data_IF_792285196096
#
_entry.id   IF_792285196096
#
_cell.length_a   1.000
_cell.length_b   1.000
_cell.length_c   1.000
_cell.angle_alpha   90.00
_cell.angle_beta   90.00
_cell.angle_gamma   90.00
#
_symmetry.space_group_name_H-M   'P 1'
#
loop_
_entity.id
_entity.type
_entity.pdbx_description
1 polymer ?
#
# COMPACT_ATOMS: atom_id res chain seq x y z
N UNK A 1 -18.58 -26.47 17.05
CA UNK A 1 -17.20 -27.14 16.94
C UNK A 1 -16.50 -26.19 17.83
N UNK A 2 -15.78 -26.68 19.08
CA UNK A 2 -14.79 -25.73 19.54
C UNK A 2 -13.56 -25.77 18.81
N UNK A 3 -13.34 -24.75 18.13
CA UNK A 3 -12.29 -24.58 17.62
C UNK A 3 -10.80 -24.57 18.47
N UNK A 4 -10.08 -25.38 18.28
CA UNK A 4 -9.28 -25.71 18.87
C UNK A 4 -7.70 -24.00 18.55
N UNK A 5 -7.47 -24.11 19.65
CA UNK A 5 -6.44 -22.55 19.42
C UNK A 5 -4.76 -22.96 20.09
N UNK A 6 -4.33 -22.07 19.43
CA UNK A 6 -2.59 -22.37 20.19
C UNK A 6 -2.13 -21.08 20.05
N UNK A 7 -1.43 -21.47 20.96
CA UNK A 7 -0.11 -20.45 21.66
C UNK A 7 1.22 -19.92 20.66
N UNK A 8 0.85 -19.01 20.09
CA UNK A 8 2.09 -18.00 19.54
C UNK A 8 3.42 -17.13 20.23
N UNK A 9 4.00 -17.40 20.66
CA UNK A 9 5.11 -16.73 20.94
C UNK A 9 6.32 -16.04 20.21
N UNK A 10 6.07 -14.57 20.46
CA UNK A 10 6.81 -13.85 19.80
C UNK A 10 8.18 -12.61 19.69
N UNK A 11 9.20 -13.12 19.53
CA UNK A 11 10.55 -12.83 19.68
C UNK A 11 10.61 -11.61 18.82
N UNK A 12 11.37 -10.62 19.16
CA UNK A 12 11.84 -10.25 20.41
C UNK A 12 10.89 -9.50 21.73
N UNK A 13 9.64 -9.22 21.04
CA UNK A 13 8.53 -8.60 21.44
C UNK A 13 8.38 -9.19 23.40
N UNK A 14 8.40 -10.40 23.32
CA UNK A 14 8.21 -11.37 24.66
C UNK A 14 6.29 -10.65 24.61
N UNK A 15 5.54 -10.80 23.53
CA UNK A 15 4.16 -10.83 23.44
C UNK A 15 3.95 -12.19 22.94
N UNK A 16 2.74 -12.74 23.77
CA UNK A 16 2.23 -14.09 23.16
C UNK A 16 0.53 -14.00 22.45
N UNK A 17 0.30 -13.94 21.28
CA UNK A 17 -1.06 -14.38 20.52
C UNK A 17 -1.53 -15.41 20.24
N UNK A 18 -2.93 -15.73 19.94
CA UNK A 18 -3.30 -16.83 20.12
C UNK A 18 -3.77 -17.15 19.02
N UNK A 19 -3.68 -17.99 17.96
CA UNK A 19 -4.30 -18.71 16.52
C UNK A 19 -5.09 -20.01 16.70
N UNK A 20 -6.14 -19.87 15.60
CA UNK A 20 -6.97 -20.93 15.27
C UNK A 20 -5.58 -22.11 14.69
N UNK A 21 -6.17 -23.15 15.25
CA UNK A 21 -5.66 -24.63 14.15
C UNK A 21 -6.18 -24.59 12.78
N UNK A 22 -4.82 -24.61 11.98
CA UNK A 22 -4.55 -24.61 10.97
C UNK A 22 -4.59 -23.45 10.22
N UNK A 23 -4.97 -21.96 11.11
CA UNK A 23 -4.73 -20.39 10.77
C UNK A 23 -3.60 -20.27 10.48
N UNK A 24 -3.13 -19.55 8.67
CA UNK A 24 -2.06 -19.12 7.73
C UNK A 24 -1.19 -18.34 9.14
N UNK A 25 0.26 -18.56 9.55
CA UNK A 25 0.80 -17.97 10.39
C UNK A 25 0.79 -16.37 10.36
N UNK A 26 1.07 -16.22 8.85
CA UNK A 26 1.34 -14.56 8.34
C UNK A 26 -0.40 -14.18 8.24
N UNK A 27 -1.46 -15.10 8.77
CA UNK A 27 -3.07 -14.44 9.11
C UNK A 27 -3.40 -14.15 10.21
N UNK A 28 -2.77 -15.49 11.42
CA UNK A 28 -2.78 -15.05 12.89
C UNK A 28 -1.78 -14.03 13.28
N UNK A 29 -0.77 -13.66 12.74
CA UNK A 29 -0.10 -12.37 12.91
C UNK A 29 -0.31 -10.94 12.46
N UNK A 30 -1.47 -11.35 10.90
CA UNK A 30 -2.33 -9.68 10.79
C UNK A 30 -3.47 -9.18 11.72
N UNK A 31 -3.64 -10.19 11.82
CA UNK A 31 -4.70 -10.09 12.75
C UNK A 31 -4.70 -9.69 14.26
N UNK A 32 -3.72 -9.78 14.51
CA UNK A 32 -2.78 -9.05 15.87
C UNK A 32 -2.00 -7.75 15.97
N UNK A 33 -2.13 -7.40 14.42
CA UNK A 33 -1.64 -5.72 14.08
C UNK A 33 -0.19 -6.31 13.77
N UNK A 34 0.51 -7.43 13.66
CA UNK A 34 1.81 -8.03 13.14
C UNK A 34 1.94 -7.98 11.68
N UNK A 35 1.94 -7.14 11.14
CA UNK A 35 2.35 -6.97 9.37
C UNK A 35 3.30 -7.56 8.96
N UNK A 36 3.67 -8.67 8.47
CA UNK A 36 4.70 -9.29 7.35
C UNK A 36 4.75 -8.17 6.16
N UNK A 37 5.92 -8.39 5.68
CA UNK A 37 5.63 -8.34 3.70
C UNK A 37 5.20 -9.37 3.57
N UNK A 38 3.89 -9.24 2.46
CA UNK A 38 3.87 -10.08 1.83
C UNK A 38 3.10 -9.75 0.52
N UNK A 39 4.58 -9.27 -0.42
CA UNK A 39 4.48 -8.64 -2.11
C UNK A 39 3.53 -9.14 -2.78
N UNK A 40 3.62 -10.89 -2.57
CA UNK A 40 2.65 -12.03 -3.32
C UNK A 40 1.36 -12.08 -2.67
N UNK A 41 0.75 -11.05 -1.68
CA UNK A 41 -0.29 -11.95 -1.12
C UNK A 41 -0.62 -13.31 -0.50
N UNK A 42 0.88 -13.57 -0.15
CA UNK A 42 0.80 -15.00 0.64
C UNK A 42 0.78 -16.26 -0.92
N UNK A 43 1.10 -16.51 -1.93
CA UNK A 43 1.32 -16.94 -2.67
C UNK A 43 3.04 -17.57 -2.60
N UNK A 44 4.05 -17.41 -1.65
CA UNK A 44 5.20 -17.60 -1.08
C UNK A 44 6.11 -16.87 -2.68
N UNK A 45 5.72 -16.54 -3.74
CA UNK A 45 6.68 -16.46 -4.23
C UNK A 45 7.85 -15.40 -4.23
N UNK A 46 6.94 -14.32 -3.21
CA UNK A 46 8.20 -13.42 -3.04
C UNK A 46 9.01 -12.94 -1.65
N UNK A 47 9.28 -14.65 -1.61
CA UNK A 47 9.94 -14.66 -0.01
C UNK A 47 10.13 -13.79 1.09
N UNK A 48 9.49 -12.96 1.41
CA UNK A 48 9.26 -11.56 2.36
C UNK A 48 9.02 -11.45 3.40
N UNK A 49 8.31 -12.96 3.90
CA UNK A 49 7.51 -12.54 4.73
C UNK A 49 8.35 -14.12 6.07
N UNK A 50 9.35 -13.84 5.79
CA UNK A 50 10.24 -14.86 6.04
C UNK A 50 10.33 -14.59 7.76
N UNK A 51 9.90 -15.52 8.40
CA UNK A 51 9.94 -15.98 10.09
C UNK A 51 11.03 -17.00 9.92
N UNK A 52 11.10 -17.33 11.78
CA UNK A 52 11.92 -17.68 12.39
C UNK A 52 11.06 -18.58 13.16
N UNK A 53 11.12 -20.32 13.50
CA UNK A 53 9.95 -20.68 14.30
C UNK A 53 10.55 -22.02 14.98
N UNK A 54 10.16 -21.75 15.98
CA UNK A 54 10.53 -23.04 16.96
C UNK A 54 9.64 -23.39 18.41
N UNK A 55 10.14 -24.33 18.42
CA UNK A 55 8.99 -25.56 19.45
C UNK A 55 8.69 -24.53 20.97
N UNK A 56 7.28 -24.45 21.45
CA UNK A 56 7.39 -23.82 23.01
C UNK A 56 6.98 -24.97 23.98
N UNK A 57 7.26 -24.82 25.36
CA UNK A 57 7.96 -23.42 25.23
C UNK A 57 9.88 -23.30 25.56
N UNK A 58 10.50 -22.36 25.09
CA UNK A 58 11.32 -21.63 25.37
C UNK A 58 11.89 -21.36 26.73
N UNK A 59 11.89 -21.42 27.24
CA UNK A 59 11.96 -21.23 28.80
C UNK A 59 12.00 -20.01 28.96
N UNK A 60 11.21 -19.35 29.52
CA UNK A 60 11.32 -17.89 29.95
C UNK A 60 12.12 -17.09 31.53
N UNK A 61 13.58 -17.44 31.24
CA UNK A 61 14.17 -17.08 32.48
C UNK A 61 15.83 -16.55 31.85
N UNK A 62 15.52 -15.44 30.26
CA UNK A 62 16.80 -15.49 29.80
C UNK A 62 17.18 -13.69 29.99
N UNK A 63 18.20 -13.59 30.37
CA UNK A 63 19.48 -11.74 30.58
C UNK A 63 19.36 -12.22 29.18
N UNK A 64 20.06 -10.40 28.41
CA UNK A 64 20.17 -9.61 27.36
C UNK A 64 21.32 -10.58 26.66
N UNK A 65 21.85 -11.64 27.29
CA UNK A 65 23.41 -12.04 26.38
C UNK A 65 22.60 -13.49 25.98
N UNK A 66 21.59 -14.09 26.25
CA UNK A 66 21.20 -15.16 26.25
C UNK A 66 19.99 -14.99 24.80
N UNK A 67 19.54 -14.34 23.88
CA UNK A 67 19.15 -14.35 22.74
C UNK A 67 19.58 -14.80 21.68
N UNK A 68 20.80 -14.45 21.94
CA UNK A 68 22.13 -15.01 20.70
C UNK A 68 22.28 -16.89 20.49
N UNK A 69 21.75 -17.28 21.45
CA UNK A 69 22.04 -18.84 21.73
C UNK A 69 20.52 -19.36 21.31
N UNK A 70 19.23 -18.91 21.31
CA UNK A 70 17.74 -19.22 20.88
C UNK A 70 17.62 -19.07 20.26
N UNK A 71 18.46 -18.07 19.10
CA UNK A 71 18.35 -17.64 17.57
C UNK A 71 18.67 -19.07 16.90
N UNK A 72 19.91 -19.73 17.32
CA UNK A 72 20.42 -21.20 16.06
C UNK A 72 19.98 -22.14 15.96
N UNK A 73 18.39 -22.00 17.20
CA UNK A 73 17.75 -23.60 16.73
C UNK A 73 16.49 -23.32 15.86
N UNK A 74 16.16 -21.82 15.21
CA UNK A 74 15.33 -21.37 14.52
C UNK A 74 14.99 -21.90 13.42
N UNK A 75 14.45 -22.09 12.39
CA UNK A 75 14.58 -22.49 11.63
C UNK A 75 13.48 -21.53 10.65
N UNK A 76 14.60 -20.86 9.43
CA UNK A 76 13.65 -20.46 8.40
C UNK A 76 12.34 -20.69 7.83
N UNK A 77 11.06 -19.74 8.03
CA UNK A 77 10.14 -19.91 7.12
C UNK A 77 9.29 -19.29 6.38
N UNK A 78 8.56 -19.39 5.47
CA UNK A 78 7.69 -18.37 5.06
C UNK A 78 6.32 -18.90 5.59
N UNK A 79 5.70 -17.57 6.49
CA UNK A 79 5.24 -17.19 7.09
C UNK A 79 3.27 -17.34 6.54
N UNK A 80 3.55 -17.17 4.92
CA UNK A 80 1.80 -17.10 4.42
C UNK A 80 2.22 -18.73 4.03
N UNK A 81 3.14 -20.03 4.05
CA UNK A 81 3.42 -21.30 3.85
C UNK A 81 3.42 -21.85 5.11
N UNK A 82 3.07 -21.43 6.13
CA UNK A 82 3.31 -22.28 7.53
C UNK A 82 2.11 -21.99 8.08
N UNK A 83 1.09 -23.23 8.58
CA UNK A 83 -0.33 -22.98 9.09
C UNK A 83 0.19 -23.31 10.55
N UNK A 84 -0.50 -22.90 11.36
CA UNK A 84 -0.67 -23.17 13.23
C UNK A 84 -1.14 -24.46 13.20
N UNK A 85 -0.11 -25.50 13.53
CA UNK A 85 -0.88 -27.00 13.97
C UNK A 85 -0.35 -27.12 15.72
N UNK A 86 0.01 -26.61 16.31
CA UNK A 86 0.63 -26.96 17.78
C UNK A 86 1.00 -24.87 18.20
N UNK A 87 0.93 -25.33 19.74
CA UNK A 87 2.16 -23.70 20.06
C UNK A 87 3.13 -23.98 19.84
N UNK A 88 3.79 -22.45 19.57
CA UNK A 88 5.56 -22.16 18.51
C UNK A 88 5.58 -20.72 19.16
N UNK A 89 7.14 -20.90 18.96
CA UNK A 89 8.02 -19.35 18.69
C UNK A 89 8.18 -19.02 17.73
N UNK A 90 8.12 -17.75 17.53
CA UNK A 90 8.28 -16.90 16.32
C UNK A 90 9.23 -15.80 16.42
N UNK A 91 10.38 -15.54 15.51
CA UNK A 91 11.37 -14.70 15.68
C UNK A 91 10.93 -13.79 14.62
N UNK A 92 10.66 -12.94 14.77
CA UNK A 92 10.27 -11.70 13.75
C UNK A 92 11.22 -11.09 13.31
N UNK A 93 12.37 -11.15 12.07
CA UNK A 93 12.97 -9.76 11.50
C UNK A 93 12.40 -8.48 11.41
N UNK A 94 13.62 -7.39 11.82
CA UNK A 94 12.57 -6.28 11.23
C UNK A 94 12.55 -5.94 9.99
N UNK A 95 13.54 -6.44 9.03
CA UNK A 95 13.24 -6.66 7.68
C UNK A 95 11.86 -7.42 7.03
N UNK A 96 11.46 -8.36 7.93
CA UNK A 96 10.40 -8.61 7.57
C UNK A 96 9.18 -8.36 7.94
N UNK A 97 9.21 -7.30 8.43
CA UNK A 97 7.94 -6.59 8.93
C UNK A 97 7.45 -5.52 7.89
N UNK A 98 6.56 -5.19 7.49
CA UNK A 98 5.73 -4.53 6.84
C UNK A 98 5.65 -2.89 7.72
N UNK A 99 6.48 -2.10 8.01
CA UNK A 99 6.78 -0.88 8.38
C UNK A 99 6.04 0.10 7.80
N UNK A 100 5.01 0.61 8.80
CA UNK A 100 4.59 2.18 8.13
C UNK A 100 5.64 2.90 7.83
N UNK A 101 6.05 3.29 6.48
CA UNK A 101 6.94 4.57 6.27
C UNK A 101 6.27 5.69 6.40
N UNK A 102 6.92 6.64 7.42
CA UNK A 102 6.70 7.48 7.60
C UNK A 102 7.18 8.74 5.88
N UNK A 103 6.63 8.29 5.37
CA UNK A 103 6.58 9.55 4.25
C UNK A 103 6.19 10.71 4.70
N UNK A 104 7.64 11.71 5.08
CA UNK A 104 7.42 13.38 4.45
C UNK A 104 6.90 13.57 3.62
N UNK A 105 5.96 13.89 3.06
CA UNK A 105 4.74 14.50 1.80
C UNK A 105 5.23 15.40 2.43
N UNK A 106 5.97 16.80 1.46
CA UNK A 106 6.16 17.99 1.38
C UNK A 106 4.65 18.84 1.44
N UNK A 107 4.58 19.55 2.23
CA UNK A 107 3.48 20.08 2.39
C UNK A 107 2.89 20.94 1.15
N UNK A 108 1.30 20.77 0.98
CA UNK A 108 0.89 21.28 -0.69
C UNK A 108 2.15 22.79 -0.74
N UNK A 109 2.11 22.71 -1.49
CA UNK A 109 3.00 24.17 -2.11
C UNK A 109 1.95 25.32 -2.12
N UNK A 110 2.39 26.02 -1.14
CA UNK A 110 1.91 27.34 -1.09
C UNK A 110 1.82 27.97 -2.15
N UNK A 111 0.75 27.83 -3.03
CA UNK A 111 0.15 29.02 -4.19
C UNK A 111 -1.10 27.74 -4.96
N UNK A 112 -1.28 26.70 -4.75
CA UNK A 112 -2.58 25.44 -5.36
C UNK A 112 -3.85 26.34 -4.68
N UNK A 113 -4.10 26.92 -6.28
CA UNK A 113 -5.63 27.57 -6.41
C UNK A 113 -7.11 26.25 -5.50
N UNK A 114 -6.29 25.93 -4.98
CA UNK A 114 -7.35 24.91 -3.72
C UNK A 114 -8.46 25.67 -3.24
N UNK A 115 -10.10 25.47 -3.40
CA UNK A 115 -11.07 26.30 -2.62
C UNK A 115 -11.00 26.22 -1.36
N UNK A 116 -10.55 27.42 -0.77
CA UNK A 116 -10.73 27.41 0.81
C UNK A 116 -12.04 26.71 1.42
N UNK A 117 -11.85 25.96 2.36
CA UNK A 117 -12.99 25.59 3.04
C UNK A 117 -13.17 25.81 4.06
N UNK A 118 -13.85 26.79 4.44
CA UNK A 118 -14.38 27.46 5.55
C UNK A 118 -14.60 26.48 6.59
N UNK A 119 -13.76 26.32 7.64
CA UNK A 119 -13.98 24.81 8.32
C UNK A 119 -14.98 25.79 9.49
N UNK A 120 -16.45 24.94 9.51
CA UNK A 120 -17.39 25.62 10.42
C UNK A 120 -16.19 25.97 12.26
N UNK A 121 -17.14 26.85 12.77
CA UNK A 121 -16.84 26.70 14.51
C UNK A 121 -16.35 25.53 15.00
N UNK A 122 -15.46 25.44 15.70
CA UNK A 122 -14.51 24.47 16.33
C UNK A 122 -15.21 24.59 18.34
N UNK A 123 -14.92 23.76 18.53
CA UNK A 123 -14.91 23.75 20.12
C UNK A 123 -13.70 23.89 20.54
N UNK A 124 -13.55 24.67 21.83
CA UNK A 124 -12.65 24.57 22.47
C UNK A 124 -11.93 22.54 22.80
N UNK A 125 -10.67 22.27 22.21
CA UNK A 125 -9.60 21.70 22.68
C UNK A 125 -9.56 20.66 21.38
N UNK A 126 -10.85 20.59 20.71
CA UNK A 126 -10.69 19.38 19.67
C UNK A 126 -10.10 20.55 18.42
N UNK A 127 -9.24 19.85 18.10
CA UNK A 127 -8.20 20.78 16.79
C UNK A 127 -7.17 19.97 16.06
N UNK A 128 -7.93 19.33 16.00
CA UNK A 128 -6.95 18.45 14.70
C UNK A 128 -7.57 17.16 13.58
N UNK A 129 -7.34 17.00 12.53
CA UNK A 129 -7.98 16.89 11.36
C UNK A 129 -6.83 15.44 10.66
N UNK A 130 -8.03 14.47 10.25
CA UNK A 130 -7.11 12.94 10.04
C UNK A 130 -7.77 12.54 8.27
N UNK A 131 -6.78 12.72 7.55
CA UNK A 131 -7.28 12.43 5.88
C UNK A 131 -6.55 11.11 5.25
N UNK A 132 -7.76 10.12 5.18
CA UNK A 132 -7.59 8.76 4.72
C UNK A 132 -7.54 8.93 3.03
N UNK A 133 -6.78 8.44 2.50
CA UNK A 133 -6.34 7.43 1.29
C UNK A 133 -6.47 5.96 1.19
N UNK A 134 -7.90 5.08 0.90
CA UNK A 134 -7.30 3.91 1.18
C UNK A 134 -7.22 3.31 -0.20
N UNK A 135 -6.22 3.09 -0.59
CA UNK A 135 -5.50 2.85 -1.80
C UNK A 135 -5.92 1.29 -2.23
N UNK A 136 -5.53 0.86 -2.96
CA UNK A 136 -5.33 -1.18 -3.48
C UNK A 136 -4.20 -2.02 -2.88
N UNK A 137 -3.23 -0.77 -3.04
CA UNK A 137 -1.59 -1.14 -2.63
C UNK A 137 -1.20 -0.29 -1.05
N UNK A 138 -2.22 0.85 -0.96
CA UNK A 138 -1.09 1.49 -0.12
C UNK A 138 -2.04 2.16 0.93
N UNK A 139 -2.48 2.27 1.70
CA UNK A 139 -2.90 3.53 2.70
C UNK A 139 -2.50 4.61 3.43
N UNK A 140 -3.04 5.61 2.97
CA UNK A 140 -1.78 7.24 3.33
C UNK A 140 -3.17 7.50 4.55
N UNK A 141 -2.08 8.34 5.75
CA UNK A 141 -2.44 8.63 6.79
C UNK A 141 -2.23 10.27 7.06
N UNK A 142 -3.19 11.03 6.89
CA UNK A 142 -2.30 12.25 7.19
C UNK A 142 -2.69 13.18 8.27
N UNK A 143 -2.15 13.48 9.23
CA UNK A 143 -2.66 14.31 10.47
C UNK A 143 -2.37 15.73 10.01
N UNK A 144 -3.91 16.70 10.37
CA UNK A 144 -4.10 17.90 9.88
C UNK A 144 -3.98 18.35 10.92
N UNK A 145 -3.65 19.97 11.51
CA UNK A 145 -3.95 20.96 12.16
C UNK A 145 -5.35 21.34 12.38
N UNK A 146 -5.66 22.58 12.78
CA UNK A 146 -7.28 22.85 13.25
C UNK A 146 -8.10 23.53 11.93
N UNK A 147 -7.24 23.91 11.27
CA UNK A 147 -7.74 24.34 9.81
C UNK A 147 -7.84 23.50 8.73
N UNK A 148 -6.82 22.76 8.99
CA UNK A 148 -7.02 21.10 7.66
C UNK A 148 -6.38 21.71 6.29
N UNK A 149 -5.32 22.90 6.63
CA UNK A 149 -4.27 23.32 5.72
C UNK A 149 -3.15 22.84 6.19
N UNK A 150 -2.60 22.70 7.05
CA UNK A 150 -1.78 22.38 7.31
C UNK A 150 -1.41 20.72 7.40
N UNK A 151 -0.53 20.42 6.54
CA UNK A 151 0.32 18.60 7.36
C UNK A 151 0.96 18.94 8.31
N UNK A 152 0.55 18.04 9.98
CA UNK A 152 1.73 17.95 10.37
C UNK A 152 1.98 16.89 10.64
N UNK A 153 1.70 16.14 10.07
CA UNK A 153 2.30 14.58 9.60
C UNK A 153 2.04 13.72 8.61
N UNK A 154 2.86 12.55 8.45
CA UNK A 154 1.90 11.45 7.42
C UNK A 154 2.33 10.21 7.45
N UNK A 155 1.60 9.42 7.50
CA UNK A 155 2.39 7.81 7.49
C UNK A 155 1.46 6.98 6.43
N UNK A 156 2.48 5.92 6.12
CA UNK A 156 1.69 5.09 5.11
C UNK A 156 1.75 3.39 5.05
N UNK A 157 0.87 2.87 5.17
CA UNK A 157 0.75 1.30 5.17
C UNK A 157 1.11 1.11 4.28
N UNK A 158 1.30 -0.28 3.96
CA UNK A 158 0.55 -1.33 2.91
C UNK A 158 -0.55 -1.76 3.45
N UNK A 159 -1.80 -1.97 2.21
CA UNK A 159 -2.99 -2.50 2.70
C UNK A 159 -2.70 -4.01 2.86
N UNK A 160 -3.15 -4.13 4.34
CA UNK A 160 -3.11 -5.45 5.05
C UNK A 160 -4.37 -6.87 3.93
N UNK A 161 -5.32 -6.04 3.69
CA UNK A 161 -6.32 -6.81 2.60
C UNK A 161 -5.37 -7.17 1.38
N UNK A 162 -4.44 -7.02 0.78
CA UNK A 162 -3.59 -7.79 0.13
C UNK A 162 -3.86 -9.40 -0.04
N UNK A 163 -3.59 -9.56 1.40
CA UNK A 163 -3.83 -11.11 2.46
C UNK A 163 -5.01 -12.08 1.46
N UNK A 164 -6.17 -11.34 0.90
CA UNK A 164 -7.55 -11.76 0.52
C UNK A 164 -7.49 -11.23 -1.09
N UNK A 165 -6.13 -11.11 -1.59
CA UNK A 165 -6.21 -10.53 -3.02
C UNK A 165 -4.94 -8.97 -3.19
N UNK A 166 -4.97 -9.20 -4.71
CA UNK A 166 -3.83 -8.15 -5.07
C UNK A 166 -4.49 -6.95 -5.61
N UNK A 167 -5.76 -7.69 -6.41
CA UNK A 167 -6.59 -5.89 -7.09
C UNK A 167 -7.84 -6.04 -6.05
N UNK A 168 -8.95 -5.44 -6.77
CA UNK A 168 -10.30 -5.25 -6.29
C UNK A 168 -11.14 -6.07 -6.48
N UNK A 169 -11.17 -6.64 -7.91
CA UNK A 169 -11.83 -8.20 -8.40
C UNK A 169 -11.85 -9.76 -7.06
N UNK A 170 -10.08 -9.94 -7.18
CA UNK A 170 -9.88 -10.70 -5.99
C UNK A 170 -10.35 -10.87 -4.92
N UNK A 171 -10.22 -9.09 -4.43
CA UNK A 171 -11.39 -9.46 -2.85
C UNK A 171 -12.95 -9.22 -2.93
N UNK A 172 -13.09 -9.11 -3.78
CA UNK A 172 -14.59 -9.21 -4.09
C UNK A 172 -14.97 -10.20 -3.94
N UNK A 173 -13.88 -10.94 -4.71
CA UNK A 173 -14.38 -12.47 -5.08
C UNK A 173 -14.18 -13.43 -3.69
N UNK A 174 -13.09 -13.01 -3.33
CA UNK A 174 -12.87 -13.59 -1.68
C UNK A 174 -13.79 -13.32 -0.78
N UNK A 175 -14.58 -11.93 -0.61
CA UNK A 175 -15.37 -11.72 0.08
C UNK A 175 -17.17 -12.48 0.16
N UNK A 176 -17.17 -12.81 -1.97
CA UNK A 176 -18.54 -13.47 -2.04
C UNK A 176 -17.97 -15.05 -2.16
N UNK A 177 -16.80 -15.50 -0.88
CA UNK A 177 -16.33 -16.95 -0.41
C UNK A 177 -16.84 -17.24 0.94
N UNK A 178 -16.66 -15.74 1.47
CA UNK A 178 -17.08 -16.00 2.90
C UNK A 178 -17.30 -14.58 3.60
N UNK A 179 -18.29 -14.59 4.26
CA UNK A 179 -18.71 -13.34 5.19
C UNK A 179 -17.37 -12.89 6.11
N UNK A 180 -16.46 -14.12 6.82
CA UNK A 180 -15.64 -13.33 7.32
C UNK A 180 -14.25 -12.99 6.83
N UNK A 181 -14.37 -12.70 5.54
CA UNK A 181 -13.64 -12.46 4.60
C UNK A 181 -13.96 -10.94 4.65
N UNK A 182 -14.87 -10.30 4.44
CA UNK A 182 -15.31 -9.06 4.68
C UNK A 182 -14.97 -8.36 6.23
N UNK A 183 -15.34 -9.20 7.26
CA UNK A 183 -14.96 -8.53 8.60
C UNK A 183 -13.44 -8.27 8.84
N UNK A 184 -13.09 -9.33 8.12
CA UNK A 184 -11.72 -9.39 8.42
C UNK A 184 -10.54 -8.23 7.69
N UNK A 185 -11.43 -8.01 6.21
CA UNK A 185 -10.14 -7.29 5.60
C UNK A 185 -11.09 -5.42 6.47
N UNK A 186 -12.26 -5.58 6.75
CA UNK A 186 -12.51 -4.32 7.17
C UNK A 186 -11.43 -3.98 8.73
N UNK A 187 -11.66 -5.29 9.80
CA UNK A 187 -10.60 -4.80 10.50
C UNK A 187 -9.14 -4.78 10.54
N UNK A 188 -8.77 -5.48 9.43
CA UNK A 188 -7.25 -5.19 9.48
C UNK A 188 -6.88 -3.68 8.17
N UNK A 189 -7.72 -3.16 7.84
CA UNK A 189 -7.46 -1.73 7.29
C UNK A 189 -7.31 -0.82 8.59
N UNK A 190 -8.75 -0.93 9.35
CA UNK A 190 -9.27 -0.04 10.75
C UNK A 190 -7.80 -0.51 11.15
N UNK A 191 -7.55 -1.43 11.57
CA UNK A 191 -6.52 -1.46 13.09
C UNK A 191 -5.27 -1.50 12.39
N UNK A 192 -4.44 -1.15 10.53
CA UNK A 192 -3.82 -0.49 10.32
C UNK A 192 -3.62 1.21 10.27
N UNK A 193 -4.89 1.63 10.25
CA UNK A 193 -5.19 2.53 10.30
C UNK A 193 -5.02 3.87 11.64
N UNK A 194 -5.10 2.39 12.45
CA UNK A 194 -5.68 3.05 14.02
C UNK A 194 -3.60 3.33 14.42
N UNK A 195 -3.56 1.99 14.19
CA UNK A 195 -2.45 1.88 14.27
C UNK A 195 -0.94 3.33 13.96
N UNK A 196 -1.11 3.16 12.53
CA UNK A 196 -0.47 4.63 11.78
C UNK A 196 -0.69 5.63 12.42
N UNK A 197 -2.07 5.93 12.48
CA UNK A 197 -2.53 7.20 13.45
C UNK A 197 -2.01 7.65 14.89
N UNK A 198 -1.89 6.46 15.51
CA UNK A 198 -1.29 6.42 17.13
C UNK A 198 0.88 6.42 16.45
N UNK A 199 0.90 6.24 15.72
CA UNK A 199 2.77 6.19 15.31
C UNK A 199 2.53 7.75 15.03
N UNK A 200 2.17 8.18 14.14
CA UNK A 200 2.02 9.86 13.18
C UNK A 200 1.51 10.59 14.66
N UNK A 201 0.63 10.37 15.17
CA UNK A 201 0.46 11.36 16.43
C UNK A 201 1.74 11.30 18.08
N UNK A 202 1.98 10.41 17.92
CA UNK A 202 3.42 10.33 19.05
C UNK A 202 4.62 10.65 18.32
N UNK A 203 4.96 10.52 17.11
CA UNK A 203 5.87 11.31 16.42
C UNK A 203 5.84 13.19 16.33
N UNK A 204 4.52 14.15 16.76
CA UNK A 204 4.58 15.61 16.72
C UNK A 204 4.27 15.28 17.77
N UNK A 205 3.98 14.73 18.63
CA UNK A 205 3.49 15.42 20.61
C UNK A 205 1.93 15.85 20.18
N UNK A 206 1.55 15.24 19.21
CA UNK A 206 -0.56 15.02 19.40
C UNK A 206 -0.95 14.23 20.15
N UNK A 207 -2.08 14.83 20.75
CA UNK A 207 -2.80 13.88 21.26
C UNK A 207 -3.94 13.69 20.12
N UNK A 208 -3.99 12.41 20.63
CA UNK A 208 -4.87 11.56 19.08
C UNK A 208 -6.41 11.81 19.95
N UNK A 209 -6.49 12.08 20.78
CA UNK A 209 -8.11 12.18 21.24
C UNK A 209 -8.64 13.31 20.64
N UNK A 210 -7.75 14.77 20.38
CA UNK A 210 -8.38 15.80 19.83
C UNK A 210 -8.41 15.65 18.34
N UNK A 211 -8.21 14.34 17.64
CA UNK A 211 -9.00 14.02 16.13
C UNK A 211 -10.80 14.42 16.22
N UNK A 212 -11.22 15.44 15.86
CA UNK A 212 -12.86 14.93 16.00
C UNK A 212 -12.96 15.00 14.61
N UNK A 213 -12.60 15.47 12.79
CA UNK A 213 -13.05 14.97 12.23
C UNK A 213 -12.07 13.99 11.40
N UNK A 214 -12.67 13.67 10.11
CA UNK A 214 -11.59 12.03 9.46
C UNK A 214 -13.00 12.77 8.27
N UNK A 215 -11.82 12.59 7.10
CA UNK A 215 -11.93 12.37 5.19
C UNK A 215 -11.23 11.00 5.09
N UNK A 216 -12.27 10.57 4.52
CA UNK A 216 -11.82 8.81 3.78
C UNK A 216 -12.24 9.35 2.50
N UNK A 217 -11.06 8.64 1.67
CA UNK A 217 -11.57 8.56 0.01
C UNK A 217 -10.61 7.47 -0.14
N UNK A 218 -11.22 6.74 -1.47
CA UNK A 218 -10.74 5.89 -1.79
C UNK A 218 -11.37 5.19 -2.88
N UNK A 219 -11.22 4.22 -3.75
CA UNK A 219 -12.13 3.68 -4.89
C UNK A 219 -13.35 2.81 -4.40
N UNK A 220 -14.51 2.41 -4.95
CA UNK A 220 -15.29 2.40 -4.29
C UNK A 220 -15.58 0.80 -3.48
N UNK A 221 -14.75 -0.26 -4.27
CA UNK A 221 -14.21 -1.73 -3.90
C UNK A 221 -13.86 -0.99 -2.36
N UNK A 222 -12.81 -0.10 -2.07
CA UNK A 222 -11.87 0.28 -1.09
C UNK A 222 -12.80 0.59 0.06
N UNK A 223 -13.77 1.38 -0.48
CA UNK A 223 -14.52 2.35 0.45
C UNK A 223 -15.57 1.30 1.02
N UNK A 224 -16.54 0.55 0.51
CA UNK A 224 -17.11 -0.40 0.93
C UNK A 224 -16.62 -1.87 1.86
N UNK A 225 -15.50 -1.88 1.81
CA UNK A 225 -14.43 -2.53 2.50
C UNK A 225 -14.21 -2.01 4.19
N UNK A 226 -13.45 -0.74 3.98
CA UNK A 226 -13.13 -0.15 5.08
C UNK A 226 -14.41 0.30 6.12
N UNK A 227 -15.85 0.39 5.50
CA UNK A 227 -16.91 0.71 6.02
C UNK A 227 -17.60 -0.95 6.34
N UNK A 228 -16.80 -1.94 6.05
CA UNK A 228 -17.56 -3.07 6.27
C UNK A 228 -18.94 -4.00 5.32
N UNK A 229 -19.32 -2.69 4.60
CA UNK A 229 -20.08 -3.00 3.68
C UNK A 229 -20.12 -4.35 2.72
N UNK A 230 -21.03 -4.72 2.15
CA UNK A 230 -20.54 -6.11 1.14
C UNK A 230 -20.60 -5.40 -0.07
N UNK A 231 -19.71 -5.51 -0.80
CA UNK A 231 -18.66 -5.30 -1.98
C UNK A 231 -19.74 -5.74 -3.45
N UNK A 232 -19.75 -7.36 -2.80
CA UNK A 232 -19.84 -8.27 -3.83
C UNK A 232 -20.80 -7.78 -5.61
N UNK A 233 -21.72 -6.82 -5.40
CA UNK A 233 -22.66 -6.20 -6.20
C UNK A 233 -21.32 -5.48 -7.35
N UNK A 234 -20.84 -4.86 -6.35
CA UNK A 234 -19.71 -4.26 -7.33
C UNK A 234 -18.65 -5.30 -8.26
N UNK A 235 -18.84 -6.58 -8.23
CA UNK A 235 -18.01 -7.77 -9.20
C UNK A 235 -19.15 -8.16 -9.92
N UNK A 236 -20.12 -7.82 -10.03
CA UNK A 236 -21.14 -8.50 -10.79
C UNK A 236 -22.42 -7.47 -11.65
N UNK A 237 -22.33 -7.69 -12.93
CA UNK A 237 -23.48 -7.08 -14.02
C UNK A 237 -24.58 -6.63 -13.27
N UNK A 238 -25.25 -5.24 -13.75
CA UNK A 238 -24.19 -4.10 -13.29
C UNK A 238 -23.22 -3.04 -12.71
N UNK A 239 -22.81 -3.83 -12.03
CA UNK A 239 -21.22 -3.33 -11.28
C UNK A 239 -21.97 -2.34 -10.46
N UNK A 240 -23.11 -2.32 -9.31
CA UNK A 240 -23.55 -1.27 -9.10
C UNK A 240 -23.12 -1.57 -7.69
N UNK A 241 -22.69 -0.29 -6.75
CA UNK A 241 -22.02 -0.33 -5.75
C UNK A 241 -23.68 -0.26 -4.61
N UNK A 242 -23.18 -0.97 -3.54
CA UNK A 242 -24.30 -0.52 -2.44
C UNK A 242 -24.60 0.92 -2.21
N UNK A 243 -24.05 1.79 -2.43
CA UNK A 243 -24.35 3.27 -2.12
C UNK A 243 -23.58 4.10 -3.14
N UNK A 244 -23.52 5.47 -3.67
CA UNK A 244 -22.97 6.26 -3.97
C UNK A 244 -22.97 7.56 -3.33
N UNK A 245 -24.29 7.97 -2.45
CA UNK A 245 -23.97 8.72 -1.56
C UNK A 245 -22.77 8.89 -0.47
N UNK A 246 -22.62 10.27 -0.31
CA UNK A 246 -21.63 10.38 0.74
C UNK A 246 -22.21 10.00 2.05
N UNK A 247 -21.07 9.80 3.25
CA UNK A 247 -21.92 8.96 4.32
C UNK A 247 -20.94 9.92 5.61
N UNK A 248 -21.71 10.05 6.67
CA UNK A 248 -20.99 10.76 7.54
C UNK A 248 -21.36 10.06 8.80
N UNK A 249 -20.69 9.48 9.04
CA UNK A 249 -20.70 8.54 10.45
C UNK A 249 -20.02 8.98 11.68
N UNK A 250 -20.58 8.22 13.06
CA UNK A 250 -19.17 8.58 13.65
C UNK A 250 -17.99 7.78 14.11
N UNK A 251 -17.21 7.99 13.76
CA UNK A 251 -15.71 7.20 13.55
C UNK A 251 -15.81 5.84 14.72
N UNK A 252 -16.17 6.01 15.59
CA UNK A 252 -16.26 5.00 16.64
C UNK A 252 -17.09 3.48 15.90
N UNK A 253 -17.80 3.90 14.99
CA UNK A 253 -19.15 2.59 14.62
C UNK A 253 -17.96 1.83 13.60
N UNK A 254 -17.11 2.75 12.78
CA UNK A 254 -16.16 1.90 11.56
C UNK A 254 -15.00 1.69 12.37
N UNK A 255 -14.73 1.65 14.26
CA UNK A 255 -13.69 1.34 15.03
C UNK A 255 -12.03 1.92 15.33
N UNK A 256 -12.46 3.54 14.32
CA UNK A 256 -11.18 4.50 14.66
C UNK A 256 -11.56 5.14 16.13
N UNK A 257 -9.63 4.41 16.72
CA UNK A 257 -9.64 5.14 18.08
C UNK A 257 -9.48 6.99 18.05
N UNK A 258 -10.25 7.58 18.16
CA UNK A 258 -10.01 8.85 17.94
C UNK A 258 -10.81 9.40 19.37
N UNK A 259 -11.08 11.04 19.02
CA UNK A 259 -11.94 11.91 20.08
C UNK A 259 -13.39 11.01 20.29
N UNK A 260 -14.44 10.90 21.49
CA UNK A 260 -15.74 10.45 21.39
C UNK A 260 -16.23 10.41 20.43
N UNK A 261 -16.68 11.98 19.75
CA UNK A 261 -17.37 12.45 19.13
C UNK A 261 -16.91 12.96 17.76
N UNK A 262 -15.75 11.86 17.44
CA UNK A 262 -15.31 12.22 15.99
C UNK A 262 -16.42 11.53 15.00
N UNK A 263 -16.03 12.38 14.22
CA UNK A 263 -17.18 12.09 12.65
C UNK A 263 -16.33 11.47 11.52
N UNK A 264 -16.61 10.89 11.20
CA UNK A 264 -15.89 9.98 9.72
C UNK A 264 -16.75 10.55 8.62
N UNK A 265 -16.21 11.28 7.42
CA UNK A 265 -17.09 11.74 6.10
C UNK A 265 -16.59 11.29 4.95
N UNK A 266 -16.99 10.22 4.66
CA UNK A 266 -16.84 9.19 3.54
C UNK A 266 -17.32 10.20 2.04
N UNK A 267 -16.58 10.56 1.46
CA UNK A 267 -16.94 11.57 -0.34
C UNK A 267 -17.79 10.84 -1.29
N UNK A 268 -19.09 11.27 -1.72
CA UNK A 268 -19.85 10.19 -2.73
C UNK A 268 -18.47 9.72 -3.35
N UNK A 269 -19.17 8.49 -3.97
CA UNK A 269 -18.71 7.50 -5.53
C UNK A 269 -19.46 7.54 -6.89
N UNK A 270 -18.65 7.52 -7.49
CA UNK A 270 -19.29 7.41 -9.21
C UNK A 270 -19.79 6.51 -9.40
N UNK A 271 -19.57 5.40 -9.33
CA UNK A 271 -19.72 4.10 -9.93
C UNK A 271 -18.64 2.71 -9.33
N UNK A 272 -19.06 1.68 -9.41
CA UNK A 272 -18.48 0.50 -9.27
C UNK A 272 -16.90 0.82 -9.02
N UNK A 273 -16.32 0.85 -10.08
CA UNK A 273 -15.02 1.20 -10.38
C UNK A 273 -14.53 2.76 -10.13
N UNK A 274 -15.30 3.33 -10.03
CA UNK A 274 -14.87 5.11 -9.87
C UNK A 274 -15.32 5.62 -8.45
N UNK A 275 -14.68 5.03 -7.67
CA UNK A 275 -14.93 6.07 -6.33
C UNK A 275 -14.58 7.62 -6.08
N UNK A 276 -14.46 8.21 -4.81
CA UNK A 276 -13.91 9.23 -3.89
C UNK A 276 -12.46 9.34 -4.64
N UNK A 277 -11.72 8.96 -4.63
CA UNK A 277 -10.43 9.26 -4.65
C UNK A 277 -9.93 9.79 -5.58
N UNK A 278 -10.19 9.58 -7.38
CA UNK A 278 -10.63 10.50 -8.56
C UNK A 278 -11.30 11.96 -8.33
N UNK A 279 -12.29 11.91 -7.62
CA UNK A 279 -13.32 12.94 -7.13
C UNK A 279 -12.52 13.78 -6.02
N UNK A 280 -11.66 13.71 -4.91
CA UNK A 280 -10.46 14.13 -4.51
C UNK A 280 -9.75 14.86 -5.14
N UNK A 281 -9.05 14.00 -5.79
CA UNK A 281 -8.00 14.12 -7.15
C UNK A 281 -8.67 15.63 -7.79
N UNK A 282 -9.47 15.89 -8.47
CA UNK A 282 -10.27 16.75 -8.68
C UNK A 282 -10.45 17.65 -8.47
N UNK A 283 -11.10 17.75 -7.07
CA UNK A 283 -11.29 18.85 -6.24
C UNK A 283 -9.69 19.72 -6.03
N UNK A 284 -8.84 18.62 -5.61
CA UNK A 284 -7.46 19.21 -5.06
C UNK A 284 -6.95 20.05 -6.17
N UNK A 285 -7.39 19.57 -7.75
CA UNK A 285 -6.51 20.06 -8.65
C UNK A 285 -7.43 21.22 -9.31
N UNK A 286 -8.58 21.66 -8.77
CA UNK A 286 -9.78 22.73 -9.12
C UNK A 286 -10.35 22.16 -10.57
N UNK A 287 -10.20 20.90 -10.87
CA UNK A 287 -10.33 20.39 -12.41
C UNK A 287 -11.66 20.86 -13.12
N UNK A 288 -12.67 21.29 -11.82
CA UNK A 288 -14.24 21.89 -11.97
C UNK A 288 -14.05 23.22 -12.85
N UNK A 289 -13.09 23.62 -12.43
CA UNK A 289 -12.76 25.45 -13.43
C UNK A 289 -12.15 25.17 -13.96
N UNK A 290 -11.03 24.38 -14.32
CA UNK A 290 -10.60 24.31 -15.52
C UNK A 290 -10.64 24.04 -17.02
N UNK A 291 -10.12 24.88 -17.78
CA UNK A 291 -10.80 24.78 -19.24
C UNK A 291 -11.54 23.71 -19.86
N UNK A 292 -12.39 23.19 -20.59
CA UNK A 292 -12.76 22.33 -21.20
C UNK A 292 -11.26 21.48 -22.35
N UNK A 293 -11.29 20.31 -21.89
CA UNK A 293 -10.21 19.45 -22.71
C UNK A 293 -9.28 18.84 -21.86
N UNK A 294 -9.13 19.56 -20.16
CA UNK A 294 -8.23 19.00 -19.56
C UNK A 294 -8.65 18.03 -19.13
N UNK A 295 -7.71 17.02 -18.79
CA UNK A 295 -7.69 15.66 -18.10
C UNK A 295 -7.06 15.62 -17.00
N UNK A 296 -6.98 15.19 -15.76
CA UNK A 296 -7.00 14.11 -14.97
C UNK A 296 -6.97 13.13 -15.17
N UNK A 297 -5.28 12.51 -14.67
CA UNK A 297 -5.53 10.64 -15.14
C UNK A 297 -4.68 10.51 -13.76
N UNK A 298 -5.53 9.74 -13.22
CA UNK A 298 -4.70 8.84 -12.13
C UNK A 298 -4.43 7.67 -12.48
N UNK A 299 -3.08 7.18 -12.13
CA UNK A 299 -2.38 5.97 -12.65
C UNK A 299 -1.62 5.31 -11.77
N UNK A 300 -2.65 4.10 -10.83
CA UNK A 300 -2.40 3.35 -10.31
C UNK A 300 -2.56 1.71 -10.54
N UNK A 301 -2.90 0.87 -9.82
CA UNK A 301 -3.81 -0.84 -9.96
C UNK A 301 -4.63 -0.75 -10.74
N UNK A 302 -5.54 0.51 -10.29
CA UNK A 302 -6.62 0.73 -11.84
C UNK A 302 -5.97 2.17 -12.08
N UNK A 303 -6.37 2.46 -13.77
CA UNK A 303 -6.15 3.77 -14.44
C UNK A 303 -7.45 4.53 -14.25
N UNK A 304 -7.42 5.45 -13.16
CA UNK A 304 -8.62 6.56 -13.36
C UNK A 304 -8.27 7.80 -14.55
N UNK A 305 -9.53 8.06 -15.30
CA UNK A 305 -9.40 9.11 -16.14
C UNK A 305 -10.96 10.01 -16.21
N UNK A 306 -10.62 11.34 -15.63
CA UNK A 306 -11.52 12.08 -15.46
C UNK A 306 -11.45 13.25 -16.53
N UNK A 307 -12.09 13.82 -17.52
CA UNK A 307 -11.93 14.87 -17.93
C UNK A 307 -12.96 16.06 -18.44
N UNK A 308 -12.46 17.52 -17.96
CA UNK A 308 -13.82 18.63 -18.04
C UNK A 308 -13.68 19.02 -19.92
N UNK A 309 -15.20 18.37 -19.70
CA UNK A 309 -15.95 18.81 -21.06
C UNK A 309 -16.94 20.28 -20.93
N UNK A 310 -17.36 20.84 -21.48
CA UNK A 310 -18.05 21.62 -22.11
C UNK A 310 -19.46 21.66 -20.85
N UNK A 311 -20.13 20.37 -21.37
CA UNK A 311 -21.29 19.73 -20.17
C UNK A 311 -21.06 19.56 -18.85
N UNK A 312 -19.45 19.37 -18.32
CA UNK A 312 -19.61 19.14 -17.09
C UNK A 312 -18.21 17.88 -16.76
N UNK A 313 -18.00 17.40 -15.76
CA UNK A 313 -17.04 15.98 -16.17
C UNK A 313 -17.40 14.96 -16.70
N UNK A 314 -16.82 13.90 -17.17
CA UNK A 314 -16.56 13.27 -17.59
C UNK A 314 -15.93 11.93 -16.53
N UNK A 315 -15.52 10.74 -16.57
CA UNK A 315 -14.57 9.99 -16.11
C UNK A 315 -14.99 8.85 -16.42
N UNK A 316 -14.09 7.97 -16.43
CA UNK A 316 -13.79 6.46 -16.77
C UNK A 316 -12.63 5.55 -15.95
N UNK A 317 -12.79 4.66 -15.54
CA UNK A 317 -11.64 3.84 -15.24
C UNK A 317 -11.24 2.97 -16.64
N UNK A 318 -9.82 2.12 -16.49
CA UNK A 318 -9.11 1.27 -16.91
C UNK A 318 -8.64 -0.07 -15.96
N UNK A 319 -8.52 -0.81 -16.13
CA UNK A 319 -7.28 -1.88 -15.66
C UNK A 319 -6.40 -1.58 -16.27
N UNK A 320 -5.36 -0.86 -15.17
CA UNK A 320 -4.06 -0.70 -15.75
C UNK A 320 -2.52 -1.48 -15.71
N UNK A 321 -2.96 -2.50 -14.20
CA UNK A 321 -2.12 -3.53 -13.88
C UNK A 321 -0.99 -2.71 -13.28
N UNK A 322 -0.24 -3.20 -12.05
CA UNK A 322 0.61 -2.74 -11.17
C UNK A 322 1.97 -2.56 -11.84
N UNK A 323 2.31 -2.44 -13.06
CA UNK A 323 3.47 -2.88 -13.65
C UNK A 323 4.42 -1.65 -13.12
N UNK A 324 3.34 -0.30 -13.11
CA UNK A 324 4.02 1.20 -12.60
C UNK A 324 4.40 1.13 -11.03
N UNK A 325 3.72 0.14 -10.71
CA UNK A 325 4.00 0.57 -8.98
C UNK A 325 5.44 -0.89 -8.51
N UNK A 326 5.99 -1.25 -9.73
CA UNK A 326 7.21 -1.98 -9.82
C UNK A 326 6.65 -3.45 -9.34
N UNK A 327 5.47 -3.60 -9.49
CA UNK A 327 5.14 -4.92 -9.30
C UNK A 327 4.67 -6.32 -10.46
N UNK A 328 4.97 -7.33 -10.84
CA UNK A 328 5.23 -8.24 -11.98
C UNK A 328 6.33 -7.84 -12.65
N UNK A 329 7.05 -6.73 -12.62
CA UNK A 329 8.04 -6.81 -12.86
C UNK A 329 9.28 -7.35 -12.54
N UNK A 330 10.17 -8.38 -12.81
CA UNK A 330 11.44 -8.96 -12.24
C UNK A 330 12.23 -8.37 -11.07
N UNK A 331 13.00 -7.13 -11.80
CA UNK A 331 13.36 -6.10 -10.74
C UNK A 331 12.87 -4.67 -10.58
N UNK A 332 11.33 -5.04 -10.69
CA UNK A 332 10.84 -3.58 -9.92
C UNK A 332 10.72 -3.93 -8.63
N UNK A 333 10.33 -2.29 -8.19
CA UNK A 333 10.55 -1.37 -6.94
C UNK A 333 9.62 -0.82 -6.62
N UNK A 334 9.28 0.25 -5.46
CA UNK A 334 9.20 0.92 -5.04
C UNK A 334 10.24 2.25 -5.08
N UNK A 335 9.94 3.64 -5.60
CA UNK A 335 10.55 4.62 -5.49
C UNK A 335 11.52 5.19 -4.33
N UNK A 336 11.86 4.28 -3.79
CA UNK A 336 12.85 4.34 -2.46
C UNK A 336 14.04 4.43 -2.87
N UNK A 337 15.12 4.83 -1.71
CA UNK A 337 16.59 4.97 -2.27
C UNK A 337 17.39 3.70 -3.05
N UNK A 338 17.49 3.83 -3.96
CA UNK A 338 18.56 2.57 -4.37
C UNK A 338 17.64 2.22 -5.66
N UNK A 339 16.70 2.85 -5.69
CA UNK A 339 15.66 2.18 -6.93
C UNK A 339 16.35 3.13 -8.33
N UNK A 340 16.08 2.73 -9.34
CA UNK A 340 16.59 3.48 -10.63
C UNK A 340 15.24 4.07 -11.47
N UNK A 341 15.38 5.36 -11.27
CA UNK A 341 13.92 6.50 -12.16
C UNK A 341 14.30 7.01 -13.31
N UNK A 342 15.26 7.00 -13.57
CA UNK A 342 15.50 7.39 -15.19
C UNK A 342 16.62 6.51 -15.40
N UNK A 343 17.12 6.00 -17.33
CA UNK A 343 17.26 5.37 -17.48
C UNK A 343 17.60 6.25 -19.25
N UNK A 344 18.42 5.74 -19.85
CA UNK A 344 19.16 6.40 -20.78
C UNK A 344 20.19 5.47 -21.85
N UNK A 345 20.63 5.56 -23.30
CA UNK A 345 21.36 4.82 -23.56
C UNK A 345 21.93 5.94 -24.62
N UNK A 346 23.18 5.45 -24.91
CA UNK A 346 24.10 6.26 -25.92
C UNK A 346 24.13 5.79 -26.78
N UNK A 347 23.73 5.17 -27.94
CA UNK A 347 23.87 4.61 -29.17
C UNK A 347 24.96 4.71 -29.80
N UNK A 348 25.93 5.47 -29.95
CA UNK A 348 27.51 6.09 -30.38
C UNK A 348 28.37 5.01 -29.55
N UNK A 349 28.43 4.92 -28.68
CA UNK A 349 29.06 3.84 -27.21
C UNK A 349 28.80 2.46 -27.04
N UNK A 350 27.36 2.39 -26.70
CA UNK A 350 26.35 1.70 -26.69
C UNK A 350 26.22 1.41 -24.48
N UNK A 351 26.98 3.10 -24.51
CA UNK A 351 26.34 3.28 -22.75
C UNK A 351 25.55 2.92 -22.46
N UNK A 352 24.83 2.60 -20.84
CA UNK A 352 23.39 2.77 -20.51
C UNK A 352 23.83 3.33 -19.30
N UNK A 353 23.59 4.61 -19.35
CA UNK A 353 23.18 5.42 -17.99
C UNK A 353 21.97 5.77 -16.88
N UNK A 354 21.85 5.79 -16.37
CA UNK A 354 20.37 5.42 -15.02
C UNK A 354 20.86 6.38 -14.08
N UNK A 355 19.84 6.88 -13.48
CA UNK A 355 19.59 7.83 -12.04
C UNK A 355 19.50 7.30 -11.11
N UNK A 356 19.71 6.92 -10.24
CA UNK A 356 19.14 6.37 -8.86
C UNK A 356 18.74 7.47 -7.51
N UNK A 357 17.60 6.88 -7.19
CA UNK A 357 16.99 7.75 -5.91
C UNK A 357 17.68 7.77 -4.90
N UNK A 358 18.37 8.55 -4.15
CA UNK A 358 18.83 8.93 -3.20
C UNK A 358 18.42 9.99 -1.72
N UNK A 359 17.67 9.20 -1.24
CA UNK A 359 17.05 10.21 -0.21
C UNK A 359 17.81 10.75 0.95
N UNK A 360 18.95 10.02 1.14
CA UNK A 360 20.16 9.77 2.29
C UNK A 360 21.30 10.26 1.74
N UNK A 361 21.56 11.36 2.01
CA UNK A 361 23.05 12.03 1.53
C UNK A 361 23.91 11.64 1.93
N UNK A 362 24.21 10.91 2.97
CA UNK A 362 25.08 10.13 3.97
C UNK A 362 25.12 8.69 3.92
N UNK A 363 24.08 7.78 3.29
CA UNK A 363 24.38 6.48 3.04
C UNK A 363 23.42 5.92 1.92
N UNK A 364 24.82 6.84 0.46
CA UNK A 364 24.51 6.07 -0.95
C UNK A 364 23.92 4.51 -0.62
N UNK A 365 23.34 4.23 -1.80
CA UNK A 365 22.86 3.12 -1.89
C UNK A 365 23.18 2.20 -3.37
N UNK A 366 23.44 1.42 -3.55
CA UNK A 366 23.62 1.01 -4.57
C UNK A 366 22.11 0.58 -5.47
N UNK A 367 21.99 0.16 -7.08
CA UNK A 367 20.77 -0.11 -7.53
C UNK A 367 20.47 -1.65 -6.65
N UNK A 368 19.39 -1.73 -6.24
CA UNK A 368 18.28 -2.59 -5.83
C UNK A 368 17.34 -3.17 -7.06
N UNK A 369 17.05 -2.13 -7.78
CA UNK A 369 15.92 -2.12 -8.52
C UNK A 369 15.68 -1.37 -9.40
N UNK A 370 14.05 -1.29 -10.03
CA UNK A 370 13.77 0.07 -11.04
C UNK A 370 12.08 0.03 -10.24
N UNK A 371 11.63 1.65 -10.49
CA UNK A 371 10.67 2.14 -9.74
C UNK A 371 9.55 2.83 -11.41
N UNK A 372 8.37 2.69 -11.28
CA UNK A 372 7.67 2.91 -11.83
C UNK A 372 8.12 4.41 -13.20
N UNK A 373 9.00 5.27 -12.94
CA UNK A 373 9.10 6.41 -13.49
C UNK A 373 10.19 5.63 -14.50
N UNK A 374 11.15 4.86 -13.69
CA UNK A 374 12.45 3.94 -14.61
C UNK A 374 11.82 2.96 -15.24
N UNK A 375 11.03 2.47 -15.31
CA UNK A 375 10.70 1.52 -16.12
C UNK A 375 9.82 2.44 -16.80
N UNK A 376 9.10 3.58 -17.35
CA UNK A 376 8.71 4.29 -17.84
C UNK A 376 9.85 4.73 -19.32
N UNK A 377 11.06 5.46 -18.41
CA UNK A 377 11.88 5.39 -19.13
C UNK A 377 13.26 4.91 -19.65
N UNK A 378 13.46 3.39 -19.10
CA UNK A 378 13.84 2.55 -19.57
C UNK A 378 13.20 1.94 -21.23
N UNK A 379 12.07 1.60 -20.83
CA UNK A 379 11.27 1.17 -22.18
C UNK A 379 11.42 2.15 -23.39
N UNK A 380 11.46 3.68 -23.06
CA UNK A 380 11.37 4.89 -23.91
C UNK A 380 12.68 4.91 -24.73
N UNK A 381 13.84 4.58 -23.53
CA UNK A 381 15.46 4.68 -23.68
C UNK A 381 15.75 3.13 -25.07
N UNK A 382 15.06 2.25 -25.02
CA UNK A 382 15.46 1.12 -25.37
C UNK A 382 14.67 1.13 -27.00
N UNK A 383 13.60 1.43 -27.04
CA UNK A 383 12.60 1.86 -28.01
C UNK A 383 13.48 3.25 -28.87
N UNK A 384 14.21 3.69 -28.65
CA UNK A 384 15.10 5.10 -29.17
C UNK A 384 16.29 4.58 -29.82
N UNK A 385 16.89 3.73 -28.49
CA UNK A 385 18.22 2.66 -28.89
C UNK A 385 17.79 1.77 -30.13
N UNK A 386 16.67 1.49 -30.86
CA UNK A 386 16.75 0.48 -31.42
C UNK A 386 16.56 -1.14 -30.81
N UNK A 387 16.80 -1.72 -29.68
CA UNK A 387 17.09 -2.50 -28.69
C UNK A 387 15.55 -3.17 -29.02
N UNK A 388 14.31 -2.80 -28.60
CA UNK A 388 13.21 -3.07 -28.77
C UNK A 388 12.47 -2.47 -29.92
N UNK A 389 11.66 -3.09 -30.66
CA UNK A 389 10.54 -2.43 -31.61
C UNK A 389 9.31 -2.19 -31.04
N UNK A 390 9.01 -1.20 -31.96
CA UNK A 390 7.56 -0.68 -31.44
C UNK A 390 6.16 -1.74 -30.94
N UNK A 391 6.41 -2.98 -31.26
CA UNK A 391 5.55 -3.93 -30.60
C UNK A 391 5.98 -4.55 -29.17
N UNK A 392 7.32 -3.81 -28.70
CA UNK A 392 7.66 -4.11 -27.66
C UNK A 392 8.58 -5.54 -27.71
N UNK A 393 8.63 -6.36 -28.56
CA UNK A 393 9.76 -7.26 -28.66
C UNK A 393 10.91 -6.75 -28.59
N UNK A 394 12.34 -7.52 -28.14
CA UNK A 394 13.22 -7.18 -28.48
C UNK A 394 13.96 -7.30 -30.15
N UNK A 395 14.93 -6.72 -30.74
CA UNK A 395 14.89 -6.60 -31.85
C UNK A 395 16.41 -8.07 -32.25
N UNK A 396 16.58 -9.25 -32.40
CA UNK A 396 16.98 -10.08 -32.30
C UNK A 396 18.41 -9.34 -33.29
N UNK A 397 18.42 -8.45 -34.11
CA UNK A 397 19.36 -7.78 -34.65
C UNK A 397 20.56 -6.80 -34.25
N UNK A 398 19.89 -6.66 -33.10
CA UNK A 398 20.66 -5.35 -32.39
C UNK A 398 21.98 -5.80 -31.24
N UNK A 399 22.86 -5.62 -32.03
CA UNK A 399 24.19 -6.01 -31.49
C UNK A 399 24.55 -4.96 -29.82
N UNK A 400 24.07 -5.25 -29.04
CA UNK A 400 24.10 -4.53 -27.83
C UNK A 400 25.02 -5.40 -26.87
N UNK A 401 25.99 -4.64 -26.15
CA UNK A 401 26.49 -5.59 -25.15
C UNK A 401 25.47 -6.30 -23.78
N UNK A 402 24.98 -5.55 -23.90
CA UNK A 402 24.25 -5.59 -22.66
C UNK A 402 23.16 -6.48 -23.19
N UNK A 403 22.47 -6.67 -24.30
CA UNK A 403 21.75 -7.51 -24.82
C UNK A 403 21.56 -8.80 -24.62
N UNK A 404 21.12 -9.82 -23.85
CA UNK A 404 21.18 -11.25 -23.79
C UNK A 404 20.26 -12.08 -23.57
N UNK A 405 20.20 -13.55 -23.97
CA UNK A 405 19.29 -14.16 -23.43
C UNK A 405 19.66 -15.09 -22.14
N UNK A 406 18.36 -15.02 -21.17
CA UNK A 406 18.84 -16.11 -20.49
C UNK A 406 18.73 -17.49 -20.24
N UNK A 407 19.08 -18.04 -19.59
CA UNK A 407 19.27 -19.61 -19.24
C UNK A 407 17.86 -20.68 -20.15
N UNK A 408 16.42 -20.06 -19.75
CA UNK A 408 15.29 -20.28 -20.28
C UNK A 408 15.16 -20.18 -21.90
N UNK A 409 16.46 -18.96 -22.32
CA UNK A 409 15.89 -19.15 -23.83
C UNK A 409 15.57 -17.34 -23.54
N UNK A 410 14.60 -16.70 -22.74
CA UNK A 410 14.43 -15.12 -23.02
C UNK A 410 14.88 -14.17 -23.41
N UNK A 411 14.92 -13.35 -23.97
CA UNK A 411 15.62 -12.02 -24.03
C UNK A 411 15.59 -11.45 -22.68
N UNK A 412 16.70 -10.37 -22.25
CA UNK A 412 16.78 -9.21 -21.09
C UNK A 412 17.64 -8.64 -22.01
N UNK A 413 17.60 -7.15 -20.95
CA UNK A 413 18.37 -6.02 -21.63
C UNK A 413 19.43 -5.79 -19.93
N UNK A 414 20.47 -5.69 -19.98
CA UNK A 414 20.94 -5.34 -18.47
C UNK A 414 21.41 -4.01 -18.25
N UNK A 415 20.61 -3.41 -17.55
CA UNK A 415 20.37 -2.22 -17.19
C UNK A 415 21.84 -1.74 -16.23
N UNK A 416 22.12 -2.59 -14.79
CA UNK A 416 23.17 -2.23 -14.13
C UNK A 416 23.84 -4.03 -13.67
N UNK A 417 24.68 -3.99 -14.54
CA UNK A 417 25.33 -5.74 -13.84
C UNK A 417 24.92 -5.81 -12.36
N UNK A 418 25.06 -6.87 -11.68
CA UNK A 418 25.40 -7.17 -10.42
C UNK A 418 26.91 -7.49 -10.32
N UNK A 419 26.81 -7.00 -9.29
CA UNK A 419 28.02 -7.44 -8.82
C UNK A 419 28.49 -8.78 -8.02
#
# INVERSE_FOLDING_TARGET
MTTSTHDIFLLPSNRKIEASHKESLLMALARRGIQLRSDCGGQGSCGKCLVRLGETPFETSYTADSTESCEKLLTDHLACQTEVTSDLTVSISAASLSRAEVVEKPGFASGWPGKEFKSGNRKDGYNLSLAIDVGTTTVAVYLLDNTGDRILASGALRNPQILFGEDVMSRINAVSLSKTHLRNMQQFVVDGINHTTSCITDQCGADINRIDRVAVVGNSTMIHLFMGIDPCSIGVYPFLPAFTDSKNVPASDIGLNLARDARLHVLPLISGFLGSDIIAAAIACGLDNAKPGTMLIDVGTNGEIMVKTEAGLAATSCATGPALEGASIRHGMHAISGAIDSVGIDTANSTVYYRLIQRNSDKLRQAAGICGSGIVSAVSALLKAGIIESNGRFNPNCDHPDLRRTSKGNWEFVLVSGN
#
